data_IF_368362476550
#
_entry.id   IF_368362476550
#
_cell.length_a   1.000
_cell.length_b   1.000
_cell.length_c   1.000
_cell.angle_alpha   90.00
_cell.angle_beta   90.00
_cell.angle_gamma   90.00
#
_symmetry.space_group_name_H-M   'P 1'
#
loop_
_entity.id
_entity.type
_entity.pdbx_description
1 polymer ?
#
# COMPACT_ATOMS: atom_id res chain seq x y z
N UNK A 1 -11.29 21.30 -29.82
CA UNK A 1 -11.56 20.09 -29.13
C UNK A 1 -10.45 20.08 -28.00
N UNK A 2 -11.39 19.96 -27.03
CA UNK A 2 -9.66 19.94 -25.56
C UNK A 2 -8.79 19.09 -25.79
N UNK A 3 -7.65 18.97 -25.13
CA UNK A 3 -6.89 18.14 -24.70
C UNK A 3 -7.62 17.47 -23.53
N UNK A 4 -7.44 16.57 -23.61
CA UNK A 4 -7.39 14.99 -22.38
C UNK A 4 -6.97 15.87 -21.05
N UNK A 5 -7.37 16.27 -20.18
CA UNK A 5 -6.49 16.87 -19.21
C UNK A 5 -6.37 16.08 -18.31
N UNK A 6 -6.48 14.70 -18.46
CA UNK A 6 -5.77 13.30 -17.57
C UNK A 6 -5.77 12.31 -18.87
N UNK A 7 -4.27 12.41 -18.91
CA UNK A 7 -3.33 11.25 -19.36
C UNK A 7 -2.92 10.38 -18.20
N UNK A 8 -3.64 9.10 -18.02
CA UNK A 8 -3.35 8.15 -17.16
C UNK A 8 -2.32 6.75 -17.78
N UNK A 9 -1.22 6.56 -17.18
CA UNK A 9 -0.51 5.48 -17.42
C UNK A 9 -0.69 4.54 -16.41
N UNK A 10 -1.50 3.70 -17.12
CA UNK A 10 -2.28 2.22 -16.08
C UNK A 10 -0.86 1.99 -15.58
N UNK A 11 0.18 1.84 -16.78
CA UNK A 11 0.93 0.49 -15.93
C UNK A 11 1.53 1.09 -14.60
N UNK A 12 1.96 2.47 -14.66
CA UNK A 12 2.44 3.15 -13.86
C UNK A 12 1.14 2.63 -12.13
N UNK A 13 -0.04 2.74 -12.22
CA UNK A 13 -1.21 2.43 -11.31
C UNK A 13 -0.83 1.01 -11.17
N UNK A 14 -0.60 0.26 -12.00
CA UNK A 14 -0.04 -1.53 -11.64
C UNK A 14 0.75 -1.80 -10.82
N UNK A 15 1.81 -0.95 -11.46
CA UNK A 15 2.86 -1.09 -10.58
C UNK A 15 3.11 -1.00 -9.07
N UNK A 16 2.02 0.88 -9.04
CA UNK A 16 2.38 0.98 -7.81
C UNK A 16 1.89 0.35 -6.73
N UNK A 17 0.22 -0.27 -6.89
CA UNK A 17 -0.70 -1.61 -6.59
C UNK A 17 0.65 -2.87 -6.21
N UNK A 18 0.92 -3.35 -6.93
CA UNK A 18 2.30 -4.21 -6.61
C UNK A 18 2.95 -3.72 -5.21
N UNK A 19 3.96 -2.79 -5.84
CA UNK A 19 4.82 -2.22 -4.75
C UNK A 19 3.98 -2.08 -3.26
N UNK A 20 2.73 -1.30 -3.46
CA UNK A 20 2.29 -0.75 -1.70
C UNK A 20 1.72 -2.59 -1.30
N UNK A 21 1.06 -3.71 -2.02
CA UNK A 21 1.18 -4.63 -1.76
C UNK A 21 2.72 -5.30 -0.88
N UNK A 22 3.60 -5.01 -1.47
CA UNK A 22 4.79 -5.56 -1.15
C UNK A 22 5.66 -4.55 0.14
N UNK A 23 5.11 -3.65 0.17
CA UNK A 23 5.45 -3.07 1.00
C UNK A 23 4.56 -3.55 3.00
N UNK A 24 3.49 -3.69 2.31
CA UNK A 24 2.23 -4.09 3.61
C UNK A 24 2.89 -5.39 4.02
N UNK A 25 3.48 -6.24 3.01
CA UNK A 25 3.56 -7.83 3.63
C UNK A 25 4.79 -7.47 4.35
N UNK A 26 5.82 -6.73 4.17
CA UNK A 26 6.87 -6.15 4.59
C UNK A 26 7.11 -5.66 6.43
N UNK A 27 5.71 -4.95 6.34
CA UNK A 27 5.69 -4.25 7.39
C UNK A 27 5.10 -5.21 8.42
N UNK A 28 4.03 -6.11 8.22
CA UNK A 28 3.06 -7.00 8.90
C UNK A 28 4.23 -8.14 9.17
N UNK A 29 5.63 -8.50 8.57
CA UNK A 29 6.18 -9.57 8.75
C UNK A 29 7.54 -9.08 9.96
N UNK A 30 7.83 -7.58 9.69
CA UNK A 30 8.97 -7.27 10.77
C UNK A 30 8.29 -7.45 12.35
N UNK A 31 6.93 -7.38 12.53
CA UNK A 31 6.41 -7.31 13.89
C UNK A 31 7.00 -8.63 15.09
N UNK A 32 7.36 -10.26 13.65
CA UNK A 32 6.99 -11.02 14.34
C UNK A 32 8.82 -11.49 14.96
N UNK A 33 9.72 -10.35 14.86
CA UNK A 33 10.71 -10.41 15.30
C UNK A 33 11.21 -9.37 16.84
N UNK A 34 10.35 -8.57 17.07
CA UNK A 34 10.23 -7.84 18.28
C UNK A 34 10.30 -8.81 19.75
N UNK A 35 9.37 -9.43 19.67
CA UNK A 35 9.19 -10.73 21.07
C UNK A 35 10.45 -11.91 20.95
N UNK A 36 11.11 -11.93 20.14
CA UNK A 36 12.36 -12.48 20.14
C UNK A 36 13.36 -11.81 20.22
N UNK A 37 13.70 -10.82 20.24
CA UNK A 37 15.07 -9.78 20.46
C UNK A 37 14.85 -9.39 22.30
N UNK A 38 13.89 -9.42 22.54
CA UNK A 38 13.84 -8.97 24.45
C UNK A 38 14.48 -9.38 24.85
N UNK A 39 14.82 -10.67 25.00
CA UNK A 39 15.90 -11.63 25.78
C UNK A 39 17.29 -11.10 25.66
N UNK A 40 17.20 -10.40 24.47
CA UNK A 40 19.13 -10.27 24.39
C UNK A 40 19.56 -8.45 24.57
N UNK A 41 18.28 -7.61 25.11
CA UNK A 41 18.79 -6.60 25.45
C UNK A 41 19.33 -5.72 26.55
N UNK A 42 19.99 -6.78 27.69
CA UNK A 42 20.92 -6.45 28.61
C UNK A 42 20.09 -6.07 29.88
N UNK A 43 20.37 -4.84 30.22
CA UNK A 43 20.21 -4.26 31.44
C UNK A 43 19.04 -3.93 31.41
N UNK A 44 18.09 -3.39 32.85
CA UNK A 44 17.00 -3.38 32.96
C UNK A 44 16.40 -2.15 32.31
N UNK A 45 17.08 -0.87 32.37
CA UNK A 45 17.02 0.02 31.60
C UNK A 45 17.51 0.25 30.53
N UNK A 46 17.91 -0.39 29.49
CA UNK A 46 18.27 -0.42 28.43
C UNK A 46 16.61 -1.41 27.65
N UNK A 47 16.17 -2.58 28.62
CA UNK A 47 15.24 -3.30 28.53
C UNK A 47 13.50 -2.60 28.21
N UNK A 48 14.27 -1.81 29.10
CA UNK A 48 12.54 -0.84 29.38
C UNK A 48 12.75 0.02 28.43
N UNK A 49 13.42 0.87 27.95
CA UNK A 49 13.65 1.95 27.02
C UNK A 49 13.08 1.45 25.66
N UNK A 50 13.89 0.05 25.23
CA UNK A 50 13.63 -0.94 24.30
C UNK A 50 11.81 -1.14 23.89
N UNK A 51 11.66 -1.37 25.43
CA UNK A 51 10.13 -1.73 25.04
C UNK A 51 9.38 -0.81 24.63
N UNK A 52 9.37 0.57 25.35
CA UNK A 52 8.78 1.56 24.63
C UNK A 52 8.95 2.26 23.57
N UNK A 53 10.23 2.06 23.01
CA UNK A 53 10.49 2.37 21.13
C UNK A 53 9.80 1.33 21.31
N UNK A 54 9.75 0.29 20.80
CA UNK A 54 9.10 -0.80 20.03
C UNK A 54 7.53 -1.17 20.23
N UNK A 55 6.87 -0.46 21.31
CA UNK A 55 5.19 -0.35 21.76
C UNK A 55 4.84 0.93 21.16
N UNK A 56 5.44 2.35 21.03
CA UNK A 56 5.39 3.22 19.84
C UNK A 56 5.66 2.94 18.65
N UNK A 57 6.30 2.26 18.17
CA UNK A 57 6.80 1.60 16.77
C UNK A 57 5.80 1.03 16.28
N UNK A 58 5.33 0.21 17.08
CA UNK A 58 4.09 -1.30 16.58
C UNK A 58 2.73 -0.17 16.08
N UNK A 59 2.17 0.66 16.96
CA UNK A 59 1.21 2.03 16.94
C UNK A 59 1.34 2.54 15.39
N UNK A 60 2.68 3.12 15.34
CA UNK A 60 3.07 3.96 13.93
C UNK A 60 2.99 2.88 12.97
N UNK A 61 3.60 1.57 12.77
CA UNK A 61 3.58 0.58 12.13
C UNK A 61 1.48 0.21 11.88
N UNK A 62 0.91 0.29 12.53
CA UNK A 62 -0.46 -0.12 11.96
C UNK A 62 -0.80 0.62 11.42
N UNK A 63 -0.67 2.33 11.74
CA UNK A 63 -1.14 3.10 11.14
C UNK A 63 -0.31 3.10 9.17
N UNK A 64 0.86 3.07 9.45
CA UNK A 64 0.98 3.15 8.20
C UNK A 64 0.87 1.94 7.16
N UNK A 65 -0.01 0.66 7.39
CA UNK A 65 -0.21 -0.05 7.18
C UNK A 65 -1.43 -0.10 6.69
N UNK A 66 -2.42 0.69 7.65
CA UNK A 66 -3.97 1.59 7.28
C UNK A 66 -3.72 2.12 6.20
N UNK A 67 -2.84 3.27 6.14
CA UNK A 67 -2.56 3.78 4.72
C UNK A 67 -2.03 3.60 3.89
N UNK A 68 -1.47 2.57 3.46
CA UNK A 68 -1.12 1.80 2.68
C UNK A 68 -2.07 1.31 1.86
N UNK A 69 -3.08 0.23 2.42
CA UNK A 69 -4.09 -0.12 2.18
C UNK A 69 -5.24 0.58 1.90
N UNK A 70 -5.41 1.75 2.29
CA UNK A 70 -6.02 2.78 1.71
C UNK A 70 -6.00 3.26 0.62
N UNK A 71 -5.12 3.72 -0.07
CA UNK A 71 -4.02 4.13 -0.66
C UNK A 71 -4.07 2.97 -2.08
N UNK A 72 -3.95 1.67 -1.45
CA UNK A 72 -4.12 0.64 -2.66
C UNK A 72 -5.33 0.60 -3.02
N UNK A 73 -6.44 0.83 -1.86
CA UNK A 73 -7.68 0.10 -2.51
C UNK A 73 -8.12 1.80 -3.73
N UNK A 74 -7.28 2.94 -3.52
CA UNK A 74 -8.01 4.26 -4.45
C UNK A 74 -6.84 3.96 -5.65
N UNK A 75 -5.69 3.45 -5.55
CA UNK A 75 -5.23 2.83 -7.26
C UNK A 75 -5.88 1.89 -7.89
N UNK A 76 -6.55 1.07 -7.09
CA UNK A 76 -7.11 -0.22 -7.86
C UNK A 76 -8.50 0.62 -8.16
N UNK A 77 -9.18 1.10 -7.25
CA UNK A 77 -10.39 1.86 -8.56
C UNK A 77 -10.03 2.39 -9.02
N UNK A 78 -9.12 3.56 -9.09
CA UNK A 78 -8.57 4.23 -10.64
C UNK A 78 -8.30 3.24 -11.64
N UNK A 79 -7.62 2.13 -11.52
CA UNK A 79 -7.25 1.25 -12.81
C UNK A 79 -8.87 0.58 -13.14
N UNK A 80 -9.50 -0.08 -12.25
CA UNK A 80 -11.06 -0.51 -12.39
C UNK A 80 -11.86 0.90 -13.31
N UNK A 81 -11.45 1.62 -12.59
CA UNK A 81 -12.49 3.22 -13.75
C UNK A 81 -11.73 3.25 -15.10
N UNK A 82 -10.58 3.25 -15.33
CA UNK A 82 -10.20 3.48 -16.68
C UNK A 82 -10.60 2.03 -17.50
N UNK A 83 -10.13 1.06 -17.06
CA UNK A 83 -10.47 -0.21 -17.64
C UNK A 83 -11.84 -0.09 -18.48
N UNK A 84 -13.18 0.16 -17.24
CA UNK A 84 -14.48 -0.10 -17.59
C UNK A 84 -14.68 0.85 -18.40
N UNK A 85 -13.72 2.23 -18.48
CA UNK A 85 -14.30 3.24 -19.41
C UNK A 85 -13.89 3.12 -20.89
N UNK A 86 -12.56 2.16 -21.09
CA UNK A 86 -11.78 1.43 -22.04
C UNK A 86 -12.49 0.31 -22.82
N UNK A 87 -13.17 -0.30 -22.28
CA UNK A 87 -14.14 -1.40 -22.50
C UNK A 87 -15.60 -0.79 -22.87
N UNK A 88 -16.41 0.04 -22.50
CA UNK A 88 -17.16 0.89 -22.94
C UNK A 88 -16.73 1.22 -24.60
N UNK A 89 -16.01 2.01 -24.37
CA UNK A 89 -15.58 2.94 -25.73
C UNK A 89 -15.55 2.21 -26.60
N UNK A 90 -14.59 0.42 -26.68
CA UNK A 90 -14.30 -0.48 -28.03
C UNK A 90 -15.67 -1.08 -28.07
N UNK A 91 -16.70 -1.25 -27.06
CA UNK A 91 -17.90 -2.24 -27.51
C UNK A 91 -18.96 -0.63 -27.95
N UNK A 92 -18.68 0.24 -27.92
CA UNK A 92 -19.44 1.82 -29.03
C UNK A 92 -18.90 1.36 -29.90
N UNK A 93 -17.49 1.43 -30.03
CA UNK A 93 -16.91 1.08 -31.56
C UNK A 93 -17.27 0.07 -32.28
N UNK A 94 -17.18 -1.24 -31.75
CA UNK A 94 -17.21 -2.51 -32.46
C UNK A 94 -19.42 -2.38 -32.83
N UNK A 95 -19.82 -1.71 -32.34
CA UNK A 95 -21.06 -1.33 -32.79
C UNK A 95 -21.86 -0.13 -34.29
N UNK A 96 -20.60 0.61 -33.81
CA UNK A 96 -20.89 1.50 -35.18
C UNK A 96 -20.45 1.22 -36.05
N UNK A 97 -19.74 -0.34 -36.53
CA UNK A 97 -19.63 -1.21 -37.76
C UNK A 97 -20.87 -1.94 -38.27
#
# INVERSE_FOLDING_TARGET
MGDADLIINVDVLVTSEKRLGTLKSEFETIDKQKDHMRQFWGSGEIADAMDEFVDNWENYREKFIQNIDSLGKMVTAAINGFDGLDKELADRARKKD
#
